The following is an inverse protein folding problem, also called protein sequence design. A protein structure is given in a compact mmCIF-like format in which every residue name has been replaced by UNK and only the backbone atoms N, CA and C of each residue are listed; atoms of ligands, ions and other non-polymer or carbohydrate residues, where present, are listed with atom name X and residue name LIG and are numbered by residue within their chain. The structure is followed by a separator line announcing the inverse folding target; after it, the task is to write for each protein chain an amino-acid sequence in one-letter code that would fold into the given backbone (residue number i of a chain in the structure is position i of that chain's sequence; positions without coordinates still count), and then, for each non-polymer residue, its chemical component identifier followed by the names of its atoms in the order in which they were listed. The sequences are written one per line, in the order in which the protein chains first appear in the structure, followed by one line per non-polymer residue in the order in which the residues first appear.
data_IF_375539147292
#
_entry.id   IF_375539147292
#
_cell.length_a   1.000
_cell.length_b   1.000
_cell.length_c   1.000
_cell.angle_alpha   90.00
_cell.angle_beta   90.00
_cell.angle_gamma   90.00
#
_symmetry.space_group_name_H-M   'P 1'
#
loop_
_entity.id
_entity.type
_entity.pdbx_description
1 polymer ?
#
# COMPACT_ATOMS: atom_id res chain seq x y z
N UNK A 1 -17.83 2.49 -37.74
CA UNK A 1 -18.61 3.67 -37.88
C UNK A 1 -18.12 3.83 -36.23
N UNK A 2 -17.44 4.96 -35.18
CA UNK A 2 -17.97 5.12 -34.31
C UNK A 2 -18.59 6.50 -33.46
N UNK A 3 -19.60 6.76 -32.99
CA UNK A 3 -20.66 7.47 -33.04
C UNK A 3 -19.64 8.91 -32.22
N UNK A 4 -20.10 10.27 -32.14
CA UNK A 4 -19.56 11.68 -32.27
C UNK A 4 -19.42 11.57 -30.75
N UNK A 5 -20.46 10.79 -29.80
CA UNK A 5 -20.70 10.54 -28.33
C UNK A 5 -19.63 9.50 -27.96
N UNK A 6 -19.33 8.47 -28.29
CA UNK A 6 -17.94 7.32 -28.15
C UNK A 6 -16.41 8.54 -28.08
N UNK A 7 -16.57 9.72 -29.24
CA UNK A 7 -15.55 9.88 -29.19
C UNK A 7 -15.49 10.93 -28.14
N UNK A 8 -16.25 11.78 -27.48
CA UNK A 8 -16.53 12.81 -26.64
C UNK A 8 -15.97 11.93 -25.32
N UNK A 9 -16.76 10.64 -24.93
CA UNK A 9 -16.19 9.87 -23.59
C UNK A 9 -14.71 9.83 -23.54
N UNK A 10 -14.14 9.32 -24.58
CA UNK A 10 -12.48 9.03 -24.71
C UNK A 10 -12.24 10.46 -24.46
N UNK A 11 -12.12 11.26 -25.17
CA UNK A 11 -11.39 12.60 -24.93
C UNK A 11 -11.51 12.97 -23.48
N UNK A 12 -12.84 13.09 -23.22
CA UNK A 12 -13.18 13.55 -21.64
C UNK A 12 -11.98 12.71 -20.79
N UNK A 13 -11.98 11.11 -21.09
CA UNK A 13 -11.13 10.71 -20.07
C UNK A 13 -9.64 11.11 -19.99
N UNK A 14 -9.43 11.02 -21.46
CA UNK A 14 -8.10 12.08 -21.83
C UNK A 14 -8.03 13.49 -21.46
N UNK A 15 -8.52 14.04 -20.60
CA UNK A 15 -8.62 15.53 -20.47
C UNK A 15 -7.35 15.59 -19.88
N UNK A 16 -6.71 15.16 -18.64
CA UNK A 16 -5.57 15.59 -17.82
C UNK A 16 -4.38 15.45 -19.01
N UNK A 17 -4.51 14.29 -20.16
CA UNK A 17 -3.11 13.89 -20.76
C UNK A 17 -1.87 15.14 -21.36
N UNK A 18 -1.53 15.17 -21.47
CA UNK A 18 -0.56 15.38 -22.16
C UNK A 18 -0.17 15.89 -23.90
N UNK A 19 0.11 17.02 -24.58
CA UNK A 19 0.45 17.01 -25.70
C UNK A 19 -1.47 16.62 -26.87
N UNK A 20 -0.99 15.90 -27.91
CA UNK A 20 -1.78 15.30 -28.79
C UNK A 20 -2.69 14.29 -28.01
N UNK A 21 -2.36 13.94 -27.01
CA UNK A 21 -3.55 12.27 -26.75
C UNK A 21 -4.39 13.25 -25.73
N UNK A 22 -4.61 14.22 -25.71
CA UNK A 22 -6.43 14.63 -24.34
C UNK A 22 -6.75 14.99 -25.82
N UNK A 23 -6.44 15.70 -27.37
CA UNK A 23 -7.17 16.43 -27.84
C UNK A 23 -7.27 15.31 -29.13
N UNK A 24 -6.74 14.42 -29.94
CA UNK A 24 -6.79 13.41 -30.85
C UNK A 24 -7.08 12.27 -30.39
N UNK A 25 -8.20 11.87 -30.99
CA UNK A 25 -8.89 10.47 -30.32
C UNK A 25 -8.33 9.32 -30.67
N UNK A 26 -7.29 9.46 -32.11
CA UNK A 26 -6.54 8.17 -32.25
C UNK A 26 -5.47 7.81 -30.93
N UNK A 27 -4.65 8.95 -30.59
CA UNK A 27 -3.87 9.15 -29.68
C UNK A 27 -4.75 8.89 -28.25
N UNK A 28 -5.66 9.39 -28.10
CA UNK A 28 -6.08 9.72 -26.66
C UNK A 28 -7.03 8.02 -26.43
N UNK A 29 -7.73 7.38 -27.31
CA UNK A 29 -7.97 6.32 -27.10
C UNK A 29 -6.94 5.01 -26.80
N UNK A 30 -5.41 5.05 -27.39
CA UNK A 30 -4.87 4.18 -26.95
C UNK A 30 -4.24 4.62 -25.70
N UNK A 31 -4.01 5.82 -25.39
CA UNK A 31 -3.41 5.68 -24.04
C UNK A 31 -4.50 5.63 -22.81
N UNK A 32 -5.97 5.98 -23.31
CA UNK A 32 -6.99 5.40 -22.21
C UNK A 32 -6.80 4.30 -22.19
N UNK A 33 -7.05 3.33 -22.68
CA UNK A 33 -7.02 1.94 -22.58
C UNK A 33 -5.83 1.54 -21.71
N UNK A 34 -4.63 1.54 -22.87
CA UNK A 34 -3.80 1.37 -21.26
C UNK A 34 -3.27 1.79 -19.96
N UNK A 35 -3.93 3.23 -19.86
CA UNK A 35 -4.21 3.71 -18.52
C UNK A 35 -5.43 2.91 -17.44
N UNK A 36 -6.62 2.50 -18.29
CA UNK A 36 -7.49 1.29 -17.76
C UNK A 36 -6.92 0.03 -17.07
N UNK A 37 -6.01 -0.36 -18.10
CA UNK A 37 -5.15 -1.92 -17.42
C UNK A 37 -4.15 -1.43 -16.84
N UNK A 38 -3.72 -0.49 -16.35
CA UNK A 38 -2.89 -0.29 -15.26
C UNK A 38 -3.33 0.28 -14.21
N UNK A 39 -5.02 1.30 -14.08
CA UNK A 39 -5.54 1.25 -12.94
C UNK A 39 -6.17 -0.03 -12.71
N UNK A 40 -6.57 -0.98 -13.10
CA UNK A 40 -7.40 -2.50 -13.24
C UNK A 40 -6.11 -3.42 -12.19
N UNK A 41 -4.77 -3.71 -12.60
CA UNK A 41 -3.61 -3.99 -12.23
C UNK A 41 -3.26 -3.20 -10.69
N UNK A 42 -3.02 -1.58 -10.98
CA UNK A 42 -2.81 -0.97 -9.44
C UNK A 42 -3.37 -0.70 -8.82
N UNK A 43 -5.08 -1.49 -8.55
CA UNK A 43 -5.55 -1.42 -7.39
C UNK A 43 -5.03 -2.80 -6.55
N UNK A 44 -5.08 -3.85 -7.23
CA UNK A 44 -4.17 -5.14 -6.69
C UNK A 44 -2.71 -4.77 -5.95
N UNK A 45 -1.81 -4.07 -6.97
CA UNK A 45 -0.26 -3.98 -6.72
C UNK A 45 -0.66 -2.62 -4.89
N UNK A 46 -1.75 -1.51 -5.28
CA UNK A 46 -1.73 -1.02 -4.15
C UNK A 46 -1.79 -1.65 -2.32
N UNK A 47 -2.51 -2.68 -1.99
CA UNK A 47 -2.56 -3.92 -1.19
C UNK A 47 -1.28 -4.12 -0.94
N UNK A 48 -0.63 -4.41 -1.83
CA UNK A 48 1.40 -4.66 -1.77
C UNK A 48 2.04 -3.63 -1.20
N UNK A 49 1.69 -2.56 -2.00
CA UNK A 49 2.82 -1.43 -1.65
C UNK A 49 2.59 -1.22 0.07
N UNK A 50 1.45 -0.95 0.20
CA UNK A 50 0.82 -0.47 1.58
C UNK A 50 1.50 -1.44 2.70
N UNK A 51 1.26 -2.80 2.38
CA UNK A 51 1.78 -4.08 3.21
C UNK A 51 3.52 -4.03 3.59
N UNK A 52 4.34 -3.44 2.51
CA UNK A 52 5.37 -3.28 2.38
C UNK A 52 5.87 -1.89 3.13
N UNK A 53 5.23 -0.78 3.32
CA UNK A 53 5.35 0.29 3.82
C UNK A 53 5.30 0.08 5.45
N UNK A 54 3.68 -1.09 5.64
CA UNK A 54 3.40 -1.36 7.08
C UNK A 54 4.83 -2.33 7.73
N UNK A 55 5.63 -3.14 6.92
CA UNK A 55 6.49 -4.10 6.92
C UNK A 55 7.95 -3.02 7.46
N UNK A 56 7.86 -1.82 6.64
CA UNK A 56 9.41 -0.92 6.51
C UNK A 56 8.58 -0.64 7.80
N UNK A 57 7.82 0.55 8.24
CA UNK A 57 7.58 1.17 9.57
C UNK A 57 7.70 0.44 11.15
N UNK A 58 6.79 -1.29 11.21
CA UNK A 58 7.10 -1.70 12.48
C UNK A 58 8.77 -2.11 12.42
N UNK A 59 9.17 -2.19 11.31
CA UNK A 59 10.90 -2.89 11.43
C UNK A 59 11.36 -1.72 12.01
N UNK A 60 11.29 -0.53 11.76
CA UNK A 60 12.08 0.71 11.88
C UNK A 60 11.86 1.04 13.85
N UNK A 61 10.22 0.95 14.13
CA UNK A 61 10.41 0.78 15.64
C UNK A 61 11.07 -0.57 16.22
N UNK A 62 10.61 -1.83 15.50
CA UNK A 62 11.57 -2.87 16.19
C UNK A 62 12.77 -2.69 16.31
N UNK A 63 13.36 -2.53 15.23
CA UNK A 63 15.03 -2.01 15.74
C UNK A 63 15.38 -0.98 17.09
N UNK A 64 14.64 -0.18 17.02
CA UNK A 64 14.66 0.83 18.10
C UNK A 64 14.31 -0.46 19.54
N UNK A 65 14.30 -1.17 19.37
CA UNK A 65 13.91 -1.76 20.69
C UNK A 65 14.57 -3.09 20.77
N UNK A 66 15.51 -3.40 19.36
CA UNK A 66 16.41 -4.65 20.00
C UNK A 66 16.06 -5.57 19.58
N UNK A 67 15.07 -5.54 18.19
CA UNK A 67 14.43 -6.77 17.47
C UNK A 67 14.39 -6.50 16.47
N UNK A 68 14.25 -7.90 15.53
CA UNK A 68 14.51 -8.00 14.16
C UNK A 68 12.45 -8.06 13.70
N UNK A 69 11.95 -7.19 12.59
CA UNK A 69 10.57 -7.75 12.01
C UNK A 69 10.17 -8.88 12.00
N UNK A 70 11.29 -10.30 11.59
CA UNK A 70 11.07 -11.71 11.54
C UNK A 70 10.54 -11.90 12.79
N UNK A 71 11.30 -11.51 13.43
CA UNK A 71 11.45 -12.25 14.95
C UNK A 71 9.85 -11.84 15.85
N UNK A 72 9.93 -10.28 15.33
CA UNK A 72 8.71 -9.71 16.33
C UNK A 72 7.40 -10.16 15.78
N UNK A 73 7.47 -10.07 14.29
CA UNK A 73 5.63 -10.59 14.02
C UNK A 73 5.89 -12.45 14.04
N UNK A 74 6.66 -13.33 14.10
CA UNK A 74 6.90 -14.58 14.08
C UNK A 74 6.64 -14.99 15.87
N UNK A 75 6.90 -14.08 16.20
CA UNK A 75 6.32 -14.35 18.01
C UNK A 75 5.28 -13.81 18.25
N UNK A 76 4.65 -13.15 17.47
CA UNK A 76 3.20 -12.53 17.48
C UNK A 76 1.99 -13.18 16.98
N UNK A 77 2.90 -14.06 16.14
CA UNK A 77 1.67 -15.09 15.83
C UNK A 77 1.52 -15.83 15.80
N UNK A 78 2.56 -16.60 17.11
CA UNK A 78 2.89 -18.00 17.68
C UNK A 78 2.04 -17.74 19.28
N UNK A 79 2.20 -16.36 19.38
CA UNK A 79 0.87 -15.62 20.56
C UNK A 79 -0.37 -16.01 20.18
N UNK A 80 -1.35 -15.73 20.73
CA UNK A 80 -2.96 -15.16 20.29
C UNK A 80 -3.29 -14.05 20.50
N UNK A 81 -2.19 -12.90 19.91
CA UNK A 81 -1.91 -11.49 19.37
C UNK A 81 -2.69 -11.35 18.31
N UNK A 82 -3.84 -11.21 18.21
CA UNK A 82 -3.84 -11.23 16.84
C UNK A 82 -3.98 -9.04 16.23
N UNK A 83 -2.86 -8.88 15.98
CA UNK A 83 -2.86 -7.43 15.71
C UNK A 83 -2.48 -7.59 14.11
N UNK A 84 -3.43 -6.45 13.61
CA UNK A 84 -3.14 -6.70 12.66
C UNK A 84 -1.46 -5.63 12.23
N UNK A 85 -1.16 -5.46 11.21
CA UNK A 85 0.17 -4.46 10.63
C UNK A 85 -0.24 -3.08 10.32
N UNK A 86 -1.22 -2.75 9.95
CA UNK A 86 -1.75 -1.69 9.30
C UNK A 86 -2.03 -0.56 10.77
N UNK A 87 -2.92 -1.53 11.99
CA UNK A 87 -2.12 -0.83 13.32
C UNK A 87 -0.72 -0.77 14.05
N UNK A 88 -0.69 -1.64 14.13
CA UNK A 88 0.75 -2.07 14.48
C UNK A 88 2.09 -0.88 13.79
N UNK A 89 1.69 -0.35 12.63
CA UNK A 89 2.60 0.63 11.35
C UNK A 89 2.40 1.77 12.47
N UNK A 90 0.95 2.17 12.28
CA UNK A 90 0.16 3.33 13.06
C UNK A 90 0.83 3.92 14.53
N UNK A 91 0.61 2.71 15.00
CA UNK A 91 1.09 2.83 16.89
C UNK A 91 2.61 3.20 16.59
N UNK A 92 3.59 2.05 15.92
CA UNK A 92 4.79 2.79 15.62
C UNK A 92 5.11 3.99 15.65
N UNK A 93 4.40 4.34 14.63
CA UNK A 93 4.64 5.69 13.93
C UNK A 93 4.01 7.28 15.20
N UNK A 94 2.89 6.83 15.48
CA UNK A 94 2.31 7.87 16.57
C UNK A 94 2.47 7.98 17.67
N UNK A 95 2.55 6.45 18.58
CA UNK A 95 2.29 6.31 19.70
C UNK A 95 3.84 5.46 20.08
N UNK A 96 5.27 6.02 20.15
CA UNK A 96 6.06 5.51 20.76
C UNK A 96 6.14 4.26 21.91
N UNK A 97 5.70 4.98 22.88
CA UNK A 97 5.13 4.11 24.15
C UNK A 97 4.83 2.74 24.09
N UNK A 98 3.38 3.48 23.51
CA UNK A 98 2.70 2.10 23.26
C UNK A 98 2.93 0.75 22.19
N UNK A 99 3.87 1.12 21.85
CA UNK A 99 4.59 0.38 20.84
C UNK A 99 5.58 -0.46 22.00
N UNK A 100 5.97 -0.13 22.89
CA UNK A 100 7.57 -0.06 23.05
C UNK A 100 7.07 -1.19 24.27
N UNK A 101 5.43 -0.92 24.98
CA UNK A 101 5.16 -1.59 25.78
C UNK A 101 4.52 -3.41 24.87
N UNK A 102 4.52 -3.24 24.04
CA UNK A 102 3.68 -4.12 23.02
C UNK A 102 5.10 -4.81 22.86
N UNK A 103 6.12 -4.42 22.58
CA UNK A 103 7.73 -4.84 22.05
C UNK A 103 8.31 -5.57 23.43
N UNK A 104 8.33 -5.07 25.17
CA UNK A 104 8.35 -5.98 26.08
C UNK A 104 7.57 -6.99 25.86
N UNK A 105 6.01 -7.03 25.84
CA UNK A 105 5.48 -8.41 26.49
C UNK A 105 5.76 -8.88 25.07
N UNK A 106 5.85 -8.71 24.16
CA UNK A 106 6.73 -9.89 22.84
C UNK A 106 8.11 -10.56 23.33
N UNK A 107 9.01 -9.36 23.99
CA UNK A 107 10.30 -10.16 24.45
C UNK A 107 10.11 -11.20 25.50
N UNK A 108 9.18 -11.11 26.74
CA UNK A 108 9.28 -11.77 27.63
C UNK A 108 9.06 -12.78 27.17
N UNK A 109 7.34 -13.17 26.15
CA UNK A 109 7.09 -14.52 25.51
C UNK A 109 8.09 -15.05 24.77
N UNK A 110 8.77 -14.68 24.12
CA UNK A 110 10.29 -15.31 23.54
C UNK A 110 11.11 -16.00 24.44
N UNK A 111 11.27 -15.82 25.74
CA UNK A 111 11.90 -16.32 26.60
C UNK A 111 11.63 -17.79 27.16
N UNK A 112 10.39 -17.82 26.50
CA UNK A 112 9.62 -19.04 27.02
C UNK A 112 9.34 -20.16 25.83
#
# INVERSE_FOLDING_TARGET
NMSWAKHKKILAMAKGYRGAANSCYRTAINRVEKGLQYQYRDRKQKKRDFRSLWIEKINAGARQEGLSYSKFIGVLNSSDIQLNRKVLADIAATEPYSFKSIMEVVKELKLN
#
